data_IF_306443058819
#
_entry.id   IF_306443058819
#
_cell.length_a   1.000
_cell.length_b   1.000
_cell.length_c   1.000
_cell.angle_alpha   90.00
_cell.angle_beta   90.00
_cell.angle_gamma   90.00
#
_symmetry.space_group_name_H-M   'P 1'
#
loop_
_entity.id
_entity.type
_entity.pdbx_description
1 polymer ?
#
# COMPACT_ATOMS: atom_id res chain seq x y z
N UNK A 1 1.68 0.18 17.40
CA UNK A 1 1.32 0.23 19.10
C UNK A 1 0.81 -1.20 19.82
N UNK A 2 0.03 -1.69 19.00
CA UNK A 2 -0.64 -2.57 19.92
C UNK A 2 0.24 -3.87 20.07
N UNK A 3 1.18 -4.34 19.61
CA UNK A 3 2.32 -5.31 19.83
C UNK A 3 3.47 -4.93 21.04
N UNK A 4 3.44 -3.37 21.55
CA UNK A 4 4.03 -3.11 22.67
C UNK A 4 3.37 -3.35 23.91
N UNK A 5 2.23 -3.28 23.87
CA UNK A 5 1.08 -2.91 24.43
C UNK A 5 0.54 -4.42 25.31
N UNK A 6 0.11 -5.18 24.04
CA UNK A 6 -0.33 -7.01 24.70
C UNK A 6 1.19 -7.32 24.42
N UNK A 7 2.23 -7.09 24.57
CA UNK A 7 3.36 -7.79 24.63
C UNK A 7 3.41 -9.80 24.02
N UNK A 8 3.57 -10.30 24.99
CA UNK A 8 3.06 -12.05 24.64
C UNK A 8 1.50 -12.31 24.02
N UNK A 9 0.87 -11.84 24.43
CA UNK A 9 -0.57 -11.88 24.04
C UNK A 9 -1.07 -11.68 22.60
N UNK A 10 -0.11 -10.55 22.53
CA UNK A 10 0.10 -10.44 20.64
C UNK A 10 0.48 -11.05 19.96
N UNK A 11 1.08 -12.50 20.40
CA UNK A 11 1.46 -13.77 19.33
C UNK A 11 0.62 -14.60 19.39
N UNK A 12 0.80 -14.65 17.55
CA UNK A 12 -0.25 -15.38 16.89
C UNK A 12 -2.06 -14.73 16.73
N UNK A 13 -1.93 -13.54 17.00
CA UNK A 13 -2.80 -12.82 16.44
C UNK A 13 -2.97 -12.57 15.05
N UNK A 14 -4.09 -12.89 14.47
CA UNK A 14 -4.66 -12.53 12.64
C UNK A 14 -4.61 -11.33 12.97
N UNK A 15 -4.63 -10.52 11.36
CA UNK A 15 -4.75 -8.84 10.95
C UNK A 15 -5.17 -9.19 10.09
N UNK A 16 -6.10 -8.03 9.30
CA UNK A 16 -6.30 -8.12 7.75
C UNK A 16 -6.12 -6.87 7.41
N UNK A 17 -5.70 -6.40 6.29
CA UNK A 17 -5.69 -5.08 6.00
C UNK A 17 -5.84 -5.28 4.47
N UNK A 18 -5.66 -4.51 3.57
CA UNK A 18 -5.97 -4.24 2.22
C UNK A 18 -4.83 -3.76 1.43
N UNK A 19 -3.66 -4.21 2.33
CA UNK A 19 -1.91 -3.43 2.06
C UNK A 19 -0.97 -4.45 2.01
N UNK A 20 -0.23 -4.39 1.43
CA UNK A 20 0.90 -5.00 1.06
C UNK A 20 2.54 -4.19 1.60
N UNK A 21 2.69 -4.77 2.59
CA UNK A 21 4.30 -4.62 3.10
C UNK A 21 5.09 -3.92 2.03
N UNK A 22 5.97 -2.77 2.25
CA UNK A 22 7.08 -2.69 1.25
C UNK A 22 8.15 -3.37 1.52
N UNK A 23 8.59 -3.79 2.18
CA UNK A 23 9.88 -4.87 2.20
C UNK A 23 9.41 -6.07 1.35
N UNK A 24 8.02 -6.34 1.47
CA UNK A 24 7.44 -7.60 0.10
C UNK A 24 7.29 -7.03 -1.09
N UNK A 25 6.40 -5.76 -1.31
CA UNK A 25 6.76 -4.91 -2.45
C UNK A 25 8.47 -4.97 -3.71
N UNK A 26 8.92 -4.03 -2.39
CA UNK A 26 10.00 -4.01 -3.09
C UNK A 26 11.02 -3.68 -1.77
N UNK A 27 11.74 -4.32 -1.46
CA UNK A 27 12.99 -4.85 -0.55
C UNK A 27 14.34 -3.50 -0.68
N UNK A 28 14.29 -3.35 -2.08
CA UNK A 28 15.74 -2.75 -2.32
C UNK A 28 14.91 -1.30 -1.81
N UNK A 29 13.46 -0.67 -2.40
CA UNK A 29 12.92 1.00 -1.73
C UNK A 29 12.95 0.97 -0.18
N UNK A 30 11.94 -0.28 0.30
CA UNK A 30 12.22 -0.39 1.89
C UNK A 30 13.96 -0.33 2.38
N UNK A 31 14.81 -0.65 1.87
CA UNK A 31 16.03 -0.40 2.35
C UNK A 31 16.77 0.79 2.18
N UNK A 32 16.14 1.50 1.07
CA UNK A 32 16.95 2.93 0.65
C UNK A 32 15.38 3.73 1.87
N UNK A 33 14.32 4.16 2.06
CA UNK A 33 13.75 4.28 3.01
C UNK A 33 14.25 4.42 4.33
N UNK A 34 14.70 3.34 4.89
CA UNK A 34 15.79 3.06 6.19
C UNK A 34 16.81 3.57 6.07
N UNK A 35 17.34 3.50 4.74
CA UNK A 35 18.58 4.25 5.04
C UNK A 35 18.79 6.26 5.16
N UNK A 36 17.28 5.89 4.56
CA UNK A 36 16.85 7.94 4.59
C UNK A 36 16.59 8.22 5.69
N UNK A 37 16.05 7.46 6.83
CA UNK A 37 15.62 7.83 8.11
C UNK A 37 14.22 7.43 8.27
N UNK A 38 13.47 6.25 7.10
CA UNK A 38 12.31 6.53 7.39
C UNK A 38 12.24 4.92 7.71
N UNK A 39 10.62 4.62 8.35
CA UNK A 39 10.37 3.51 8.53
C UNK A 39 9.30 3.04 7.83
N UNK A 40 9.43 2.52 7.15
CA UNK A 40 8.11 1.78 6.29
C UNK A 40 6.90 1.10 7.20
N UNK A 41 5.63 1.82 7.05
CA UNK A 41 4.32 1.10 7.93
C UNK A 41 3.24 0.93 6.75
N UNK A 42 2.21 0.55 7.37
CA UNK A 42 1.07 0.07 6.83
C UNK A 42 0.85 0.99 5.80
N UNK A 43 0.34 0.81 4.41
CA UNK A 43 0.26 1.69 3.49
C UNK A 43 1.00 2.44 3.13
N UNK A 44 2.51 2.12 3.37
CA UNK A 44 3.29 2.60 2.80
C UNK A 44 3.57 2.48 1.40
N UNK A 45 3.41 1.20 0.86
CA UNK A 45 3.10 1.16 -0.56
C UNK A 45 2.42 1.41 -1.56
N UNK A 46 1.33 1.31 -0.81
CA UNK A 46 0.41 2.12 -1.33
C UNK A 46 0.25 3.56 -1.59
N UNK A 47 0.06 4.20 -0.73
CA UNK A 47 0.61 5.72 -0.30
C UNK A 47 1.62 6.28 -1.93
N UNK A 48 2.63 5.41 -2.07
CA UNK A 48 3.96 5.41 -2.89
C UNK A 48 3.00 5.48 -4.14
N UNK A 49 2.62 4.33 -4.58
CA UNK A 49 1.55 4.09 -5.67
C UNK A 49 0.86 5.18 -6.22
N UNK A 50 0.40 5.68 -5.39
CA UNK A 50 -0.45 6.82 -5.44
C UNK A 50 0.30 8.35 -5.80
N UNK A 51 1.18 8.58 -5.07
CA UNK A 51 1.86 9.74 -5.48
C UNK A 51 2.77 9.05 -6.92
N UNK A 52 3.13 8.13 -7.33
CA UNK A 52 3.83 8.03 -8.82
C UNK A 52 2.35 7.78 -9.84
N UNK A 53 0.86 7.77 -9.07
CA UNK A 53 0.28 7.86 -10.16
C UNK A 53 -0.31 9.54 -10.32
N UNK A 54 -0.22 10.24 -8.95
CA UNK A 54 -0.23 11.51 -9.55
C UNK A 54 0.97 12.67 -9.81
N UNK A 55 2.18 11.43 -10.21
CA UNK A 55 3.43 12.48 -10.82
C UNK A 55 2.74 11.81 -12.23
N UNK A 56 2.46 10.96 -12.68
CA UNK A 56 1.92 10.14 -14.10
C UNK A 56 1.05 11.22 -14.64
N UNK A 57 0.28 11.94 -14.11
CA UNK A 57 -0.56 12.99 -14.75
C UNK A 57 -0.27 14.16 -14.76
N UNK A 58 1.01 14.35 -13.81
CA UNK A 58 1.65 15.89 -14.13
C UNK A 58 2.30 15.59 -15.54
N UNK A 59 3.49 14.31 -15.71
CA UNK A 59 4.45 14.40 -16.70
C UNK A 59 3.51 14.32 -17.99
N UNK A 60 2.20 14.10 -18.10
CA UNK A 60 1.14 13.74 -19.34
C UNK A 60 0.73 15.37 -19.58
N UNK A 61 1.34 16.36 -18.87
CA UNK A 61 0.74 17.44 -19.04
C UNK A 61 -0.96 18.16 -18.21
N UNK A 62 -1.05 16.99 -17.08
CA UNK A 62 -2.19 17.77 -16.53
C UNK A 62 -1.35 18.28 -15.38
N UNK A 63 -1.76 19.60 -14.89
CA UNK A 63 -1.18 20.84 -13.99
C UNK A 63 -2.12 21.31 -13.23
N UNK A 64 -3.36 20.77 -13.37
CA UNK A 64 -4.63 21.39 -12.47
C UNK A 64 -5.43 20.38 -12.11
N UNK A 65 -6.36 20.86 -11.21
CA UNK A 65 -6.78 19.68 -10.04
C UNK A 65 -7.85 18.78 -11.15
N UNK A 66 -8.64 19.55 -12.21
CA UNK A 66 -9.88 19.10 -12.88
C UNK A 66 -8.75 17.92 -13.61
N UNK A 67 -7.72 18.49 -14.57
CA UNK A 67 -7.18 17.22 -15.29
C UNK A 67 -6.65 16.69 -14.76
N UNK A 68 -5.75 16.57 -13.84
CA UNK A 68 -5.44 15.52 -13.00
C UNK A 68 -6.60 14.28 -12.16
N UNK A 69 -7.80 14.89 -12.05
CA UNK A 69 -8.69 14.30 -11.49
C UNK A 69 -9.25 13.39 -12.71
N UNK A 70 -9.68 14.27 -14.01
CA UNK A 70 -9.75 13.34 -15.39
C UNK A 70 -8.90 12.49 -15.42
N UNK A 71 -8.03 12.50 -15.68
CA UNK A 71 -6.75 11.72 -15.77
C UNK A 71 -6.98 10.60 -14.94
N UNK A 72 -7.09 10.21 -13.66
CA UNK A 72 -6.79 9.37 -12.30
C UNK A 72 -8.06 8.52 -12.79
N UNK A 73 -9.17 9.07 -12.97
CA UNK A 73 -10.32 8.68 -12.99
C UNK A 73 -10.60 7.61 -14.18
N UNK A 74 -9.73 8.11 -15.15
CA UNK A 74 -10.27 7.58 -16.78
C UNK A 74 -8.84 6.64 -17.63
N UNK A 75 -7.70 6.38 -16.57
CA UNK A 75 -6.72 5.94 -17.04
C UNK A 75 -5.80 4.62 -15.53
N UNK A 76 -5.24 4.14 -15.78
CA UNK A 76 -4.60 3.10 -14.90
C UNK A 76 -3.05 3.37 -14.56
N UNK A 77 -2.74 2.99 -12.89
CA UNK A 77 -1.13 2.65 -13.12
C UNK A 77 -0.28 1.60 -12.66
N UNK A 78 0.05 1.17 -13.01
CA UNK A 78 0.54 -0.23 -12.26
C UNK A 78 1.49 -0.33 -11.26
N UNK A 79 1.25 0.07 -9.90
CA UNK A 79 1.70 0.50 -9.06
C UNK A 79 2.83 -0.74 -8.55
N UNK A 80 3.37 -1.16 -7.13
CA UNK A 80 4.20 -1.70 -6.44
C UNK A 80 3.07 -2.96 -5.58
N UNK A 81 1.74 -2.02 -5.21
CA UNK A 81 1.18 -2.92 -4.48
C UNK A 81 0.17 -3.53 -5.47
N UNK A 82 -0.53 -2.94 -6.44
CA UNK A 82 -1.96 -3.14 -7.17
C UNK A 82 -1.60 -2.24 -8.89
N UNK A 83 -2.21 -2.42 -9.89
CA UNK A 83 -2.73 -1.61 -10.37
C UNK A 83 -3.87 -1.35 -10.25
N UNK A 84 -3.75 0.06 -10.08
CA UNK A 84 -4.61 0.89 -9.65
C UNK A 84 -5.34 1.56 -11.03
N UNK A 85 -6.93 1.02 -10.36
CA UNK A 85 -7.83 2.02 -11.60
C UNK A 85 -8.99 2.42 -10.42
N UNK A 86 -9.70 3.33 -10.69
CA UNK A 86 -10.70 3.86 -10.30
C UNK A 86 -12.17 3.40 -11.14
N UNK A 87 -12.93 3.01 -10.51
CA UNK A 87 -14.38 2.77 -11.27
C UNK A 87 -15.36 4.28 -11.63
N UNK A 88 -16.89 4.09 -11.45
CA UNK A 88 -17.20 5.42 -11.92
C UNK A 88 -17.88 6.19 -10.33
N UNK A 89 -17.48 5.27 -9.13
CA UNK A 89 -17.51 5.65 -8.17
C UNK A 89 -16.97 5.96 -7.10
N UNK A 90 -15.26 5.72 -7.45
CA UNK A 90 -13.87 6.11 -7.52
C UNK A 90 -13.47 5.00 -6.26
N UNK A 91 -14.15 3.86 -6.74
CA UNK A 91 -13.66 3.03 -5.67
C UNK A 91 -12.55 1.83 -6.39
N UNK A 92 -11.38 1.85 -5.73
CA UNK A 92 -10.67 1.04 -6.38
C UNK A 92 -10.23 -0.43 -6.89
N UNK A 93 -10.45 -0.61 -8.19
CA UNK A 93 -10.66 -2.22 -8.38
C UNK A 93 -10.49 -3.22 -7.87
N UNK A 94 -10.68 -4.45 -7.65
CA UNK A 94 -9.47 -5.69 -7.19
C UNK A 94 -8.54 -4.99 -6.14
N UNK A 95 -8.87 -4.82 -5.16
CA UNK A 95 -8.35 -4.40 -3.57
C UNK A 95 -8.48 -5.73 -3.02
N UNK A 96 -7.06 -6.74 -2.74
CA UNK A 96 -7.42 -7.73 -2.41
C UNK A 96 -6.92 -7.32 -0.65
N UNK A 97 -8.05 -8.09 0.36
CA UNK A 97 -7.64 -8.16 1.68
C UNK A 97 -6.27 -8.63 1.76
N UNK A 98 -5.67 -8.25 2.41
CA UNK A 98 -4.35 -9.33 3.17
C UNK A 98 -4.60 -9.95 4.48
N UNK A 99 -3.75 -11.24 4.59
CA UNK A 99 -4.09 -11.45 5.78
C UNK A 99 -2.35 -11.29 6.42
N UNK A 100 -2.33 -11.34 7.67
CA UNK A 100 -0.88 -11.29 8.43
C UNK A 100 -1.52 -11.65 9.93
N UNK A 101 -0.45 -12.39 10.60
CA UNK A 101 -0.30 -13.09 11.78
C UNK A 101 0.99 -12.19 12.49
N UNK A 102 0.82 -11.60 13.97
CA UNK A 102 1.94 -11.49 14.63
C UNK A 102 2.67 -12.53 15.08
N UNK A 103 4.07 -13.33 14.71
CA UNK A 103 4.95 -13.95 15.01
C UNK A 103 6.35 -13.33 15.52
N UNK A 104 6.68 -13.65 16.52
CA UNK A 104 8.39 -13.17 17.55
C UNK A 104 8.03 -11.86 17.50
N UNK A 105 6.89 -10.63 17.99
CA UNK A 105 6.47 -9.84 17.78
C UNK A 105 6.70 -8.66 16.62
N UNK A 106 6.72 -9.87 16.04
CA UNK A 106 6.36 -8.84 14.14
C UNK A 106 5.35 -9.18 13.67
N UNK A 107 5.03 -8.18 12.64
CA UNK A 107 3.55 -8.19 12.27
C UNK A 107 4.28 -9.56 10.36
N UNK A 108 3.97 -10.05 10.83
CA UNK A 108 4.43 -11.42 8.70
C UNK A 108 3.06 -11.41 7.97
N UNK A 109 3.29 -11.29 6.87
CA UNK A 109 1.99 -11.30 5.62
C UNK A 109 2.17 -13.50 5.69
N UNK A 110 0.99 -13.02 5.55
CA UNK A 110 0.05 -14.73 5.06
C UNK A 110 -0.76 -14.84 3.27
N UNK A 111 -0.68 -13.70 3.00
CA UNK A 111 -1.22 -13.58 1.82
C UNK A 111 -2.47 -13.14 1.90
N UNK A 112 -3.09 -13.10 0.51
CA UNK A 112 -4.66 -12.53 0.14
C UNK A 112 -5.17 -13.50 0.70
N UNK A 113 -6.28 -13.00 1.32
CA UNK A 113 -7.70 -14.07 1.82
C UNK A 113 -8.09 -14.02 0.29
N UNK A 114 -8.59 -15.18 0.18
CA UNK A 114 -9.55 -15.54 -0.50
C UNK A 114 -11.28 -15.94 0.10
N UNK A 115 -11.76 -14.90 -1.04
CA UNK A 115 -13.39 -15.43 -0.63
C UNK A 115 -14.00 -16.83 -1.08
#
# INVERSE_FOLDING_TARGET
QFIKLARKAAEGVLLSAPAIPMETASPKLAAEMVKAGWTPGVYTTESYDAANFFLDAIKAGNTDRASIEKYISTKSHKGLSKTLKFDADGEVSGADVNGFVIKNGKIVLLGAIKA
#
